data_IF_079154970841
#
_entry.id   IF_079154970841
#
_cell.length_a   1.000
_cell.length_b   1.000
_cell.length_c   1.000
_cell.angle_alpha   90.00
_cell.angle_beta   90.00
_cell.angle_gamma   90.00
#
_symmetry.space_group_name_H-M   'P 1'
#
loop_
_entity.id
_entity.type
_entity.pdbx_description
1 polymer ?
#
# COMPACT_ATOMS: atom_id res chain seq x y z
N UNK A 1 -10.35 -16.76 15.00
CA UNK A 1 -9.17 -17.59 14.82
C UNK A 1 -8.58 -16.95 14.08
N UNK A 2 -7.32 -15.78 14.70
CA UNK A 2 -6.25 -15.04 13.76
C UNK A 2 -4.91 -15.48 13.66
N UNK A 3 -5.29 -16.96 13.11
CA UNK A 3 -4.07 -16.95 12.32
C UNK A 3 -4.19 -17.14 10.65
N UNK A 4 -2.99 -16.79 10.26
CA UNK A 4 -3.19 -16.16 8.58
C UNK A 4 -2.43 -17.80 7.86
N UNK A 5 -1.71 -18.20 7.89
CA UNK A 5 -0.71 -18.95 7.74
C UNK A 5 -0.76 -20.41 8.07
N UNK A 6 -0.90 -21.45 7.28
CA UNK A 6 -0.65 -23.32 8.17
C UNK A 6 0.47 -23.10 8.98
N UNK A 7 1.75 -22.53 8.33
CA UNK A 7 2.88 -22.60 9.40
C UNK A 7 2.75 -22.01 10.79
N UNK A 8 1.77 -21.36 10.60
CA UNK A 8 1.63 -20.40 12.26
C UNK A 8 0.33 -20.50 12.93
N UNK A 9 0.30 -21.81 12.40
CA UNK A 9 -1.42 -22.36 13.29
C UNK A 9 -0.36 -24.02 14.31
N UNK A 10 0.90 -24.17 14.25
CA UNK A 10 2.04 -25.07 14.80
C UNK A 10 1.46 -24.47 16.40
N UNK A 11 1.60 -25.08 17.38
CA UNK A 11 1.67 -24.92 18.47
C UNK A 11 2.45 -26.21 19.37
N UNK A 12 3.50 -25.73 20.19
CA UNK A 12 4.00 -26.98 21.09
C UNK A 12 3.71 -26.83 23.02
N UNK A 13 3.29 -27.69 22.87
CA UNK A 13 2.36 -28.49 24.40
C UNK A 13 3.98 -27.27 25.21
N UNK A 14 3.59 -27.03 26.61
CA UNK A 14 4.56 -26.70 27.45
C UNK A 14 4.37 -26.96 29.07
N UNK A 15 2.83 -27.80 28.77
CA UNK A 15 2.84 -28.88 30.06
C UNK A 15 3.71 -29.52 30.28
N UNK A 16 4.23 -29.77 31.99
CA UNK A 16 5.14 -30.91 32.12
C UNK A 16 4.89 -32.28 31.77
N UNK A 17 3.47 -32.58 31.58
CA UNK A 17 3.11 -34.06 31.21
C UNK A 17 2.91 -34.24 29.73
N UNK A 18 3.28 -33.08 29.28
CA UNK A 18 3.48 -33.42 27.34
C UNK A 18 4.13 -32.50 26.82
N UNK A 19 5.34 -31.85 27.11
CA UNK A 19 6.41 -30.81 27.00
C UNK A 19 6.83 -31.47 26.09
N UNK A 20 6.78 -30.33 24.83
CA UNK A 20 7.10 -30.73 23.47
C UNK A 20 6.64 -31.45 22.64
N UNK A 21 5.11 -31.87 23.08
CA UNK A 21 4.52 -32.08 21.59
C UNK A 21 3.91 -31.32 21.10
N UNK A 22 4.18 -31.23 19.67
CA UNK A 22 3.78 -30.61 18.55
C UNK A 22 2.56 -30.85 17.96
N UNK A 23 1.69 -29.47 18.02
CA UNK A 23 0.19 -29.74 18.24
C UNK A 23 0.12 -28.82 16.10
N UNK A 24 -0.21 -29.80 15.08
CA UNK A 24 -0.11 -29.42 13.64
C UNK A 24 -1.73 -29.69 13.00
N UNK A 25 -2.21 -28.32 13.59
CA UNK A 25 -3.88 -28.93 13.20
C UNK A 25 -4.23 -28.77 11.36
N UNK A 26 -3.01 -28.30 10.62
CA UNK A 26 -3.04 -27.90 9.51
C UNK A 26 -2.03 -28.20 8.24
N UNK A 27 -1.04 -29.29 8.94
CA UNK A 27 0.22 -29.85 8.36
C UNK A 27 0.93 -28.70 7.78
N UNK A 28 0.94 -27.53 8.67
CA UNK A 28 2.40 -26.67 8.37
C UNK A 28 3.89 -27.28 8.08
N UNK A 29 4.00 -28.68 9.06
CA UNK A 29 5.06 -28.78 9.07
C UNK A 29 5.65 -29.51 7.84
N UNK A 30 5.09 -29.83 6.59
CA UNK A 30 4.50 -30.44 5.65
C UNK A 30 4.55 -29.30 4.79
N UNK A 31 4.03 -28.15 4.88
CA UNK A 31 4.34 -26.70 4.22
C UNK A 31 5.72 -26.20 4.27
N UNK A 32 6.13 -26.16 5.41
CA UNK A 32 7.34 -25.62 5.92
C UNK A 32 8.68 -26.64 4.95
N UNK A 33 8.81 -27.82 4.98
CA UNK A 33 9.76 -29.02 4.23
C UNK A 33 9.63 -28.28 2.75
N UNK A 34 8.63 -28.13 2.15
CA UNK A 34 8.32 -27.64 0.98
C UNK A 34 8.15 -26.25 0.56
N UNK A 35 8.72 -25.81 1.53
CA UNK A 35 8.86 -24.17 1.53
C UNK A 35 7.54 -23.63 0.78
N UNK A 36 6.48 -24.16 1.03
CA UNK A 36 4.94 -23.65 0.45
C UNK A 36 4.53 -22.93 1.67
N UNK A 37 3.69 -21.74 1.43
CA UNK A 37 3.30 -20.47 1.96
C UNK A 37 1.72 -20.58 1.84
N UNK A 38 0.59 -21.42 2.80
CA UNK A 38 -1.17 -21.65 2.40
C UNK A 38 -1.28 -20.87 3.45
N UNK A 39 -2.67 -19.94 2.60
CA UNK A 39 -3.37 -18.81 3.30
C UNK A 39 -4.45 -19.93 3.75
N UNK A 40 -4.66 -19.51 5.30
CA UNK A 40 -5.98 -20.34 5.72
C UNK A 40 -7.17 -20.03 5.30
N UNK A 41 -7.57 -18.87 5.03
CA UNK A 41 -8.79 -18.09 4.60
C UNK A 41 -8.75 -16.83 3.53
N UNK A 42 -9.30 -16.62 2.19
CA UNK A 42 -9.26 -15.28 1.35
C UNK A 42 -9.45 -13.98 2.42
N UNK A 43 -9.86 -14.44 3.63
CA UNK A 43 -10.37 -12.76 4.16
C UNK A 43 -9.48 -12.06 5.32
N UNK A 44 -7.90 -13.18 5.27
CA UNK A 44 -7.11 -12.47 6.12
C UNK A 44 -6.36 -11.64 5.17
N UNK A 45 -6.60 -11.29 3.75
CA UNK A 45 -5.79 -10.44 2.95
C UNK A 45 -6.53 -9.23 3.06
N UNK A 46 -7.35 -8.67 3.98
CA UNK A 46 -8.26 -7.26 3.96
C UNK A 46 -7.82 -6.76 5.58
N UNK A 47 -7.42 -7.64 6.56
CA UNK A 47 -6.82 -7.29 7.94
C UNK A 47 -5.75 -6.36 7.73
N UNK A 48 -4.82 -6.89 6.97
CA UNK A 48 -3.36 -6.91 7.49
C UNK A 48 -2.57 -6.19 6.20
N UNK A 49 -2.88 -4.95 5.95
CA UNK A 49 -1.80 -4.31 4.75
C UNK A 49 -0.51 -3.45 5.53
N UNK A 50 -0.67 -4.02 6.86
CA UNK A 50 0.10 -3.18 7.91
C UNK A 50 1.54 -4.40 8.15
N UNK A 51 1.14 -5.76 7.92
CA UNK A 51 2.14 -6.81 8.06
C UNK A 51 3.16 -6.94 6.84
N UNK A 52 2.63 -6.36 5.55
CA UNK A 52 3.80 -6.11 4.23
C UNK A 52 5.08 -5.55 4.63
N UNK A 53 4.36 -4.31 5.55
CA UNK A 53 6.03 -3.12 6.37
C UNK A 53 6.35 -4.77 7.49
N UNK A 54 5.92 -5.22 8.01
CA UNK A 54 7.02 -6.12 8.89
C UNK A 54 7.51 -7.31 8.31
N UNK A 55 7.00 -7.56 7.26
CA UNK A 55 7.76 -8.36 6.66
C UNK A 55 8.91 -8.32 5.52
N UNK A 56 8.61 -6.77 5.45
CA UNK A 56 9.88 -6.11 4.69
C UNK A 56 10.90 -5.56 6.01
N UNK A 57 10.71 -6.00 7.36
CA UNK A 57 11.64 -5.68 7.98
C UNK A 57 11.62 -3.72 8.75
N UNK A 58 10.16 -2.98 8.11
CA UNK A 58 9.92 -2.05 8.09
C UNK A 58 9.04 -1.77 9.58
N UNK A 59 9.35 -1.98 10.53
CA UNK A 59 8.38 -1.59 11.79
C UNK A 59 7.48 -0.72 11.69
N UNK A 60 6.05 -0.44 11.78
CA UNK A 60 5.30 0.50 11.64
C UNK A 60 5.38 1.86 12.58
N UNK A 61 6.41 1.24 14.00
CA UNK A 61 6.52 2.09 15.06
C UNK A 61 7.44 3.43 14.94
N UNK A 62 8.36 3.59 13.92
CA UNK A 62 9.16 4.60 13.32
C UNK A 62 8.40 5.39 12.82
N UNK A 63 7.53 5.28 12.02
CA UNK A 63 6.78 6.15 10.97
C UNK A 63 5.71 6.94 12.06
N UNK A 64 5.09 5.77 13.02
CA UNK A 64 3.66 6.03 13.88
C UNK A 64 4.67 7.03 15.14
N UNK A 65 5.63 7.05 15.61
CA UNK A 65 6.47 8.09 16.57
C UNK A 65 6.08 9.91 15.71
N UNK A 66 6.53 9.85 14.46
CA UNK A 66 6.47 10.81 13.87
C UNK A 66 5.37 11.84 13.19
N UNK A 67 4.26 11.18 13.68
CA UNK A 67 2.68 11.49 13.83
C UNK A 67 2.66 12.20 12.11
N UNK A 68 2.08 13.40 11.81
CA UNK A 68 1.78 13.80 10.17
C UNK A 68 3.19 13.53 9.32
N UNK A 69 4.37 13.89 10.13
CA UNK A 69 5.57 13.31 9.08
C UNK A 69 5.70 12.47 8.54
N UNK A 70 5.44 11.42 9.81
CA UNK A 70 5.37 10.12 9.25
C UNK A 70 4.84 9.80 7.99
N UNK A 71 3.62 9.75 8.23
CA UNK A 71 2.29 9.69 7.08
C UNK A 71 2.87 10.17 6.12
N UNK A 72 3.16 10.99 6.19
CA UNK A 72 3.77 11.80 4.67
C UNK A 72 5.04 10.88 4.43
N UNK A 73 5.91 10.16 4.72
CA UNK A 73 6.39 9.57 4.25
C UNK A 73 6.00 8.51 3.86
N UNK A 74 5.74 7.59 4.79
CA UNK A 74 4.65 6.89 4.30
C UNK A 74 3.70 6.61 2.77
N UNK A 75 3.42 7.81 2.56
CA UNK A 75 2.74 8.25 0.99
C UNK A 75 4.12 7.96 0.58
N UNK A 76 4.70 8.77 0.51
CA UNK A 76 5.83 8.65 -0.31
C UNK A 76 6.50 7.36 -0.70
N UNK A 77 7.10 6.76 0.05
CA UNK A 77 7.47 5.71 0.53
C UNK A 77 6.51 4.69 -0.90
N UNK A 78 5.38 4.84 -0.40
CA UNK A 78 4.13 3.91 -1.38
C UNK A 78 4.45 3.94 -2.57
N UNK A 79 3.76 5.39 -3.13
CA UNK A 79 3.90 5.62 -4.38
C UNK A 79 5.63 5.35 -5.20
N UNK A 80 6.61 5.67 -4.50
CA UNK A 80 7.69 5.17 -5.26
C UNK A 80 7.86 3.72 -5.31
N UNK A 81 7.76 3.08 -4.45
CA UNK A 81 7.03 1.98 -4.74
C UNK A 81 6.16 1.49 -5.91
N UNK A 82 4.90 1.77 -6.05
CA UNK A 82 4.06 1.59 -7.12
C UNK A 82 4.67 2.07 -8.22
N UNK A 83 5.30 3.28 -8.38
CA UNK A 83 5.93 3.92 -9.62
C UNK A 83 7.09 2.48 -10.01
N UNK A 84 8.13 2.32 -9.01
CA UNK A 84 8.93 1.67 -9.43
C UNK A 84 9.02 -0.04 -9.81
N UNK A 85 7.36 -0.48 -9.27
CA UNK A 85 7.09 -1.92 -9.85
C UNK A 85 6.33 -1.70 -11.35
N UNK A 86 5.78 -0.75 -11.30
CA UNK A 86 4.94 -0.05 -12.85
C UNK A 86 6.44 -0.11 -13.45
N UNK A 87 7.52 0.91 -13.44
CA UNK A 87 8.07 0.56 -14.67
C UNK A 87 9.17 -0.48 -14.89
N UNK A 88 9.40 -1.27 -13.82
CA UNK A 88 10.18 -2.46 -13.61
C UNK A 88 9.18 -3.48 -14.23
N UNK A 89 7.74 -3.63 -14.83
CA UNK A 89 6.76 -4.42 -15.11
C UNK A 89 6.79 -3.59 -16.45
N UNK A 90 7.09 -2.38 -17.19
CA UNK A 90 7.05 -1.83 -18.25
C UNK A 90 8.37 -2.13 -19.13
N UNK A 91 9.36 -2.12 -18.52
CA UNK A 91 11.29 -2.46 -18.73
C UNK A 91 11.56 -4.05 -18.91
N UNK A 92 10.72 -4.57 -17.96
CA UNK A 92 11.16 -6.45 -17.73
C UNK A 92 10.55 -7.44 -18.51
N UNK A 93 10.02 -7.04 -19.95
CA UNK A 93 9.51 -7.61 -21.34
C UNK A 93 8.34 -8.92 -20.55
N UNK A 94 7.83 -8.19 -19.71
CA UNK A 94 6.43 -9.11 -19.32
C UNK A 94 5.06 -8.08 -19.42
N UNK A 95 5.73 -6.87 -20.14
CA UNK A 95 4.16 -6.23 -20.76
C UNK A 95 4.11 -6.48 -21.99
N UNK A 96 2.86 -6.23 -22.96
CA UNK A 96 2.55 -6.40 -23.95
C UNK A 96 3.31 -5.38 -24.96
N UNK A 97 4.02 -4.10 -24.36
CA UNK A 97 4.91 -3.43 -25.07
C UNK A 97 6.15 -3.68 -24.88
N UNK A 98 7.09 -3.98 -26.03
CA UNK A 98 8.17 -3.75 -25.53
C UNK A 98 8.81 -2.28 -26.09
N UNK A 99 8.77 -1.31 -24.83
CA UNK A 99 9.82 -0.78 -24.90
C UNK A 99 10.98 -0.36 -24.46
N UNK A 100 11.39 0.25 -26.19
CA UNK A 100 12.70 0.08 -26.54
C UNK A 100 13.21 1.66 -26.47
N UNK A 101 13.88 1.93 -24.99
CA UNK A 101 13.88 3.35 -24.96
C UNK A 101 14.90 4.55 -26.19
N UNK A 102 16.01 3.80 -27.11
CA UNK A 102 16.17 4.34 -28.21
C UNK A 102 15.35 4.88 -29.24
N UNK A 103 13.83 4.22 -29.10
CA UNK A 103 13.13 4.70 -30.17
C UNK A 103 12.28 5.37 -29.71
N UNK A 104 12.38 5.99 -28.69
CA UNK A 104 11.31 7.19 -27.83
C UNK A 104 12.18 9.03 -28.57
N UNK A 105 11.23 8.93 -29.30
CA UNK A 105 11.18 10.38 -30.33
C UNK A 105 10.38 11.03 -30.01
N UNK A 106 10.28 12.44 -29.02
CA UNK A 106 9.36 13.59 -28.94
C UNK A 106 8.90 13.74 -29.96
N UNK A 107 7.48 13.61 -30.17
CA UNK A 107 6.99 14.47 -31.74
C UNK A 107 5.58 15.24 -31.10
N UNK A 108 5.85 16.65 -31.80
CA UNK A 108 5.17 18.24 -30.80
C UNK A 108 3.69 17.77 -31.11
N UNK A 109 3.39 16.62 -32.15
CA UNK A 109 1.83 16.53 -32.86
C UNK A 109 1.05 15.51 -31.24
N UNK A 110 2.22 14.62 -31.03
CA UNK A 110 1.49 13.88 -30.20
C UNK A 110 1.45 14.47 -28.63
N UNK A 111 2.27 15.04 -28.21
CA UNK A 111 2.39 16.08 -26.98
C UNK A 111 1.21 17.13 -27.22
N UNK A 112 1.07 17.91 -28.04
CA UNK A 112 -0.11 18.86 -28.68
C UNK A 112 -1.78 17.97 -27.74
N UNK A 113 -1.59 16.73 -28.73
CA UNK A 113 -2.61 16.11 -28.20
C UNK A 113 -2.79 15.76 -26.53
N UNK A 114 -1.81 14.77 -26.18
CA UNK A 114 -1.69 14.57 -24.98
C UNK A 114 -2.04 15.80 -23.98
N UNK A 115 -1.75 17.39 -24.54
CA UNK A 115 -1.73 18.15 -23.61
C UNK A 115 -3.46 18.49 -23.97
N UNK A 116 -3.77 18.78 -24.94
CA UNK A 116 -5.39 19.30 -25.42
C UNK A 116 -6.14 18.22 -24.65
N UNK A 117 -6.03 16.23 -24.32
CA UNK A 117 -6.88 16.14 -23.57
C UNK A 117 -6.76 15.90 -21.75
N UNK A 118 -5.91 16.11 -21.27
CA UNK A 118 -4.99 16.46 -19.95
C UNK A 118 -5.49 17.66 -19.43
N UNK A 119 -5.07 19.16 -20.53
CA UNK A 119 -5.21 20.36 -19.86
C UNK A 119 -6.51 20.70 -19.22
N UNK A 120 -7.89 20.45 -19.94
CA UNK A 120 -9.13 20.02 -19.15
C UNK A 120 -9.12 19.94 -17.67
N UNK A 121 -8.72 18.70 -17.36
CA UNK A 121 -8.64 18.03 -16.76
C UNK A 121 -7.53 18.36 -14.99
N UNK A 122 -6.60 19.12 -15.94
CA UNK A 122 -5.65 20.09 -14.59
C UNK A 122 -6.58 21.26 -14.28
N UNK A 123 -7.20 22.00 -14.87
CA UNK A 123 -8.25 22.82 -14.75
C UNK A 123 -9.04 22.66 -13.66
N UNK A 124 -9.49 21.78 -13.67
CA UNK A 124 -10.81 21.00 -12.83
C UNK A 124 -9.98 20.84 -11.57
N UNK A 125 -8.59 19.91 -11.53
CA UNK A 125 -8.40 19.76 -9.92
C UNK A 125 -7.83 20.70 -9.35
N UNK A 126 -7.27 21.64 -10.33
CA UNK A 126 -6.97 23.31 -9.73
C UNK A 126 -8.01 24.14 -9.21
N UNK A 127 -9.02 24.11 -9.96
CA UNK A 127 -10.29 24.68 -9.43
C UNK A 127 -11.12 24.01 -8.20
N UNK A 128 -11.09 22.57 -8.11
CA UNK A 128 -10.97 21.79 -6.61
C UNK A 128 -10.16 22.72 -5.59
N UNK A 129 -8.75 22.29 -5.94
CA UNK A 129 -7.97 22.56 -4.87
C UNK A 129 -8.16 24.01 -4.38
N UNK A 130 -8.63 24.79 -5.40
CA UNK A 130 -8.96 26.27 -4.61
C UNK A 130 -10.28 26.63 -3.76
N UNK A 131 -10.73 25.69 -4.46
CA UNK A 131 -12.59 25.80 -3.65
C UNK A 131 -12.55 25.25 -2.41
N UNK A 132 -11.81 24.15 -2.15
CA UNK A 132 -11.51 23.63 -1.11
C UNK A 132 -10.16 24.21 -0.20
N UNK A 133 -9.79 25.39 -0.86
CA UNK A 133 -8.93 26.17 0.06
C UNK A 133 -9.75 27.55 0.53
N UNK A 134 -10.20 27.91 -0.17
CA UNK A 134 -11.58 29.12 0.08
C UNK A 134 -12.48 28.20 1.40
N UNK A 135 -13.15 27.28 1.09
CA UNK A 135 -13.88 26.73 2.14
C UNK A 135 -13.64 26.30 3.39
N UNK A 136 -12.05 25.40 3.22
CA UNK A 136 -11.40 25.58 5.00
C UNK A 136 -11.25 27.09 5.31
N UNK A 137 -11.32 28.17 4.38
CA UNK A 137 -10.39 29.72 4.67
C UNK A 137 -11.87 30.17 5.69
N UNK A 138 -12.96 29.97 5.41
CA UNK A 138 -14.21 30.29 5.77
C UNK A 138 -14.47 29.37 7.00
N UNK A 139 -14.69 28.05 6.57
CA UNK A 139 -14.37 27.25 8.32
C UNK A 139 -13.47 27.33 9.21
N UNK A 140 -12.19 27.90 8.60
CA UNK A 140 -11.47 28.70 9.81
C UNK A 140 -12.08 29.86 10.75
N UNK A 141 -13.15 30.46 10.17
CA UNK A 141 -13.70 31.71 11.24
C UNK A 141 -14.41 31.11 11.90
N UNK A 142 -15.25 30.13 11.94
CA UNK A 142 -16.17 28.87 12.60
C UNK A 142 -15.42 28.47 13.73
N UNK A 143 -13.66 28.10 14.03
CA UNK A 143 -13.46 27.36 15.20
C UNK A 143 -12.43 26.28 14.60
N UNK A 144 -11.79 25.48 15.25
CA UNK A 144 -11.10 24.35 14.62
C UNK A 144 -11.46 22.89 14.84
N UNK A 145 -12.97 23.29 15.21
CA UNK A 145 -14.01 21.99 15.42
C UNK A 145 -14.67 21.93 14.44
N UNK A 146 -14.87 23.39 13.42
CA UNK A 146 -15.64 23.16 12.41
C UNK A 146 -14.60 22.57 11.06
N UNK A 147 -13.74 22.84 10.95
CA UNK A 147 -12.70 22.23 10.42
C UNK A 147 -12.04 21.04 10.32
N UNK A 148 -12.35 20.61 11.89
CA UNK A 148 -12.08 19.22 12.10
C UNK A 148 -13.43 18.35 11.67
N UNK A 149 -14.65 18.14 11.86
CA UNK A 149 -15.89 17.85 11.40
C UNK A 149 -16.45 18.09 9.89
N UNK A 150 -15.41 19.12 9.04
CA UNK A 150 -15.25 19.20 7.21
C UNK A 150 -14.23 18.04 7.45
N UNK A 151 -13.03 17.25 7.90
CA UNK A 151 -12.34 16.95 7.53
C UNK A 151 -12.93 15.26 8.08
N UNK A 152 -13.88 14.78 8.15
CA UNK A 152 -14.38 13.57 8.50
C UNK A 152 -16.12 13.41 7.94
N UNK A 153 -16.53 14.45 7.50
CA UNK A 153 -17.58 13.99 6.19
C UNK A 153 -17.41 14.25 4.97
#
# INVERSE_FOLDING_TARGET
FRRDFTINTMAIKLNPSHYGELIDLYEGRDDLKHKLIRVLHEKSFTDDATRIWRGAGLSPGILLVMGVRGAALATVIAQLLGAGLSFYYVVARKSVYRVKLLYLRPSLSILRDIYRVGFPSMIMQVMEGVSFAVFNYVLSAFGSLALAAAGIA
#
